data_IF_550579103048
#
_entry.id   IF_550579103048
#
_cell.length_a   1.000
_cell.length_b   1.000
_cell.length_c   1.000
_cell.angle_alpha   90.00
_cell.angle_beta   90.00
_cell.angle_gamma   90.00
#
_symmetry.space_group_name_H-M   'P 1'
#
loop_
_entity.id
_entity.type
_entity.pdbx_description
1 polymer ?
#
# COMPACT_ATOMS: atom_id res chain seq x y z
N UNK A 1 49.50 9.84 -23.44
CA UNK A 1 48.56 11.08 -23.48
C UNK A 1 47.50 11.26 -23.50
N UNK A 2 47.71 12.84 -22.94
CA UNK A 2 46.52 12.88 -21.82
C UNK A 2 44.74 12.97 -23.30
N UNK A 3 43.85 12.79 -22.74
CA UNK A 3 42.32 12.77 -23.73
C UNK A 3 42.36 14.13 -23.28
N UNK A 4 41.91 14.89 -24.83
CA UNK A 4 41.22 15.93 -24.86
C UNK A 4 39.70 16.16 -24.92
N UNK A 5 38.96 16.57 -24.50
CA UNK A 5 37.24 16.42 -24.68
C UNK A 5 36.92 17.58 -25.18
N UNK A 6 36.31 17.28 -26.12
CA UNK A 6 35.35 18.57 -27.05
C UNK A 6 34.18 18.87 -26.17
N UNK A 7 34.06 20.39 -26.19
CA UNK A 7 32.81 21.13 -25.64
C UNK A 7 31.79 20.60 -26.13
N UNK A 8 30.37 20.36 -25.61
CA UNK A 8 29.20 19.79 -26.52
C UNK A 8 28.26 20.96 -25.56
N UNK A 9 27.20 21.97 -26.16
CA UNK A 9 26.63 22.52 -25.26
C UNK A 9 25.68 21.70 -24.40
N UNK A 10 24.69 21.89 -23.49
CA UNK A 10 23.84 20.76 -23.03
C UNK A 10 22.56 21.10 -23.58
N UNK A 11 21.66 19.97 -23.82
CA UNK A 11 20.47 19.98 -24.42
C UNK A 11 19.59 19.32 -22.82
N UNK A 12 18.23 20.32 -23.30
CA UNK A 12 16.88 19.83 -22.27
C UNK A 12 16.60 18.50 -22.58
N UNK A 13 17.17 17.67 -21.60
CA UNK A 13 16.27 15.99 -21.85
C UNK A 13 14.87 15.92 -22.55
N UNK A 14 13.70 16.71 -21.47
CA UNK A 14 12.64 16.61 -21.94
C UNK A 14 11.49 17.60 -22.52
N UNK A 15 11.38 17.97 -23.57
CA UNK A 15 10.46 18.67 -24.17
C UNK A 15 9.51 18.98 -22.67
N UNK A 16 8.85 20.10 -22.19
CA UNK A 16 7.38 20.22 -21.66
C UNK A 16 6.35 19.30 -22.96
N UNK A 17 6.02 17.75 -22.26
CA UNK A 17 4.62 17.46 -22.77
C UNK A 17 3.48 18.27 -22.90
N UNK A 18 2.43 18.05 -23.65
CA UNK A 18 1.35 19.13 -23.59
C UNK A 18 0.44 18.62 -22.38
N UNK A 19 0.75 17.39 -21.86
CA UNK A 19 0.03 17.15 -20.68
C UNK A 19 0.64 17.69 -19.51
N UNK A 20 2.43 18.58 -19.10
CA UNK A 20 2.59 19.37 -18.39
C UNK A 20 2.56 20.81 -18.72
N UNK A 21 2.04 21.12 -20.08
CA UNK A 21 1.52 22.57 -19.56
C UNK A 21 0.18 22.88 -19.32
N UNK A 22 -0.18 23.62 -18.22
CA UNK A 22 -1.56 24.22 -17.62
C UNK A 22 -1.90 25.29 -18.30
N UNK A 23 -3.06 25.80 -18.52
CA UNK A 23 -3.62 27.09 -18.40
C UNK A 23 -3.92 27.73 -17.22
N UNK A 24 -2.83 28.80 -17.56
CA UNK A 24 -2.49 29.75 -16.26
C UNK A 24 -4.67 30.36 -16.24
N UNK A 25 -5.05 30.21 -17.21
CA UNK A 25 -6.38 31.07 -17.29
C UNK A 25 -7.37 30.14 -16.61
N UNK A 26 -7.30 29.01 -17.21
CA UNK A 26 -8.01 27.73 -16.22
C UNK A 26 -7.65 27.44 -14.97
N UNK A 27 -6.15 27.60 -14.48
CA UNK A 27 -5.55 27.19 -12.79
C UNK A 27 -6.21 28.31 -12.03
N UNK A 28 -6.20 29.53 -12.62
CA UNK A 28 -6.66 30.90 -11.90
C UNK A 28 -8.01 30.96 -12.21
N UNK A 29 -8.94 29.81 -12.93
CA UNK A 29 -10.66 30.00 -12.00
C UNK A 29 -11.20 28.78 -11.70
N UNK A 30 -10.36 27.58 -11.88
CA UNK A 30 -10.77 26.55 -10.71
C UNK A 30 -10.31 27.19 -8.95
N UNK A 31 -8.93 27.62 -9.09
CA UNK A 31 -8.84 28.68 -7.67
C UNK A 31 -9.55 29.69 -7.28
N UNK A 32 -10.09 30.35 -8.30
CA UNK A 32 -11.45 31.59 -7.39
C UNK A 32 -12.41 30.87 -7.07
N UNK A 33 -12.60 29.82 -7.48
CA UNK A 33 -13.68 29.03 -7.42
C UNK A 33 -14.41 28.39 -6.29
N UNK A 34 -12.60 27.47 -5.94
CA UNK A 34 -12.67 26.79 -4.76
C UNK A 34 -12.66 28.20 -3.40
N UNK A 35 -11.91 29.27 -3.95
CA UNK A 35 -11.85 30.27 -2.91
C UNK A 35 -13.32 30.91 -2.46
N UNK A 36 -14.35 30.68 -3.88
CA UNK A 36 -15.14 31.51 -3.06
C UNK A 36 -16.64 30.84 -2.56
N UNK A 37 -15.97 29.16 -1.86
CA UNK A 37 -16.59 28.56 -1.30
C UNK A 37 -16.95 29.39 0.36
N UNK A 38 -17.93 28.68 1.37
CA UNK A 38 -18.27 29.04 2.16
C UNK A 38 -17.20 28.40 3.98
N UNK A 39 -16.89 27.08 3.34
CA UNK A 39 -16.67 26.47 4.76
C UNK A 39 -15.41 25.98 4.04
N UNK A 40 -14.51 26.32 4.41
CA UNK A 40 -12.85 26.17 5.16
C UNK A 40 -13.00 24.86 5.76
N UNK A 41 -12.03 23.21 5.74
CA UNK A 41 -11.80 22.31 6.43
C UNK A 41 -10.43 23.07 6.96
N UNK A 42 -10.43 23.32 8.38
CA UNK A 42 -8.94 23.48 8.79
C UNK A 42 -8.18 22.35 9.62
N UNK A 43 -7.02 22.07 9.24
CA UNK A 43 -6.23 21.16 10.15
C UNK A 43 -4.64 22.22 10.31
N UNK A 44 -4.21 21.73 11.72
CA UNK A 44 -2.59 22.08 11.73
C UNK A 44 -2.28 20.73 12.19
N UNK A 45 -1.03 21.04 11.43
CA UNK A 45 0.22 20.06 11.38
C UNK A 45 1.00 20.20 12.41
N UNK A 46 1.23 19.77 13.65
CA UNK A 46 1.76 20.51 14.72
C UNK A 46 3.48 19.91 14.37
N UNK A 47 4.62 21.13 15.15
CA UNK A 47 6.04 20.74 14.31
C UNK A 47 6.28 20.25 14.78
N UNK A 48 7.09 19.40 14.00
CA UNK A 48 7.64 17.86 14.21
C UNK A 48 6.63 16.75 14.63
N UNK A 49 5.77 16.82 13.44
CA UNK A 49 5.01 15.60 13.42
C UNK A 49 4.28 15.61 11.94
N UNK A 50 3.70 14.87 11.98
CA UNK A 50 2.57 14.64 10.75
C UNK A 50 1.14 14.42 10.84
N UNK A 51 0.87 14.83 9.38
CA UNK A 51 -0.92 14.47 9.69
C UNK A 51 -1.30 14.46 8.36
N UNK A 52 -2.38 13.49 7.66
CA UNK A 52 -3.22 13.41 6.62
C UNK A 52 -4.64 13.90 6.48
N UNK A 53 -4.93 13.99 5.13
CA UNK A 53 -6.00 14.72 4.71
C UNK A 53 -6.31 14.14 3.62
N UNK A 54 -7.54 13.92 3.04
CA UNK A 54 -8.26 13.52 1.97
C UNK A 54 -8.47 14.43 1.01
N UNK A 55 -8.68 14.99 -0.54
CA UNK A 55 -8.94 15.68 -1.63
C UNK A 55 -9.48 14.84 -2.38
N UNK A 56 -10.78 15.70 -2.88
CA UNK A 56 -11.24 14.88 -4.05
C UNK A 56 -10.75 15.68 -5.54
N UNK A 57 -10.68 15.08 -6.45
CA UNK A 57 -10.14 15.95 -7.64
C UNK A 57 -10.98 17.38 -8.34
N UNK A 58 -9.92 18.78 -8.09
CA UNK A 58 -10.72 19.42 -8.55
C UNK A 58 -10.75 20.54 -7.05
N UNK A 59 -10.31 19.88 -5.78
CA UNK A 59 -10.14 20.53 -4.49
C UNK A 59 -9.15 21.36 -4.34
N UNK A 60 -8.91 22.57 -3.77
CA UNK A 60 -7.97 23.48 -3.89
C UNK A 60 -7.07 23.45 -2.46
N UNK A 61 -5.92 22.93 -1.82
CA UNK A 61 -5.00 22.95 -0.60
C UNK A 61 -4.45 23.84 -0.71
N UNK A 62 -4.79 24.71 0.78
CA UNK A 62 -3.24 25.80 0.61
C UNK A 62 -2.96 25.08 1.92
N UNK A 63 -1.60 25.36 1.98
CA UNK A 63 -0.78 25.37 3.26
C UNK A 63 0.04 26.54 3.31
N UNK A 64 0.28 27.30 4.89
CA UNK A 64 0.48 28.38 5.06
C UNK A 64 1.13 28.33 6.26
N UNK A 65 2.31 29.31 7.17
CA UNK A 65 3.18 29.13 7.99
C UNK A 65 2.53 30.28 8.60
N UNK A 66 1.66 29.75 10.07
CA UNK A 66 0.81 30.77 11.28
C UNK A 66 1.55 31.52 11.93
N UNK A 67 2.90 30.62 12.19
CA UNK A 67 4.22 31.09 13.18
C UNK A 67 5.60 31.75 13.06
N UNK A 68 6.35 30.76 12.19
CA UNK A 68 7.61 31.46 11.45
C UNK A 68 7.87 30.62 10.45
N UNK A 69 9.40 30.66 10.07
CA UNK A 69 9.67 29.86 9.06
C UNK A 69 9.69 28.58 9.45
N UNK A 70 9.25 27.69 8.31
CA UNK A 70 9.55 26.43 8.31
C UNK A 70 9.02 25.43 7.23
N UNK A 71 9.95 24.55 6.98
CA UNK A 71 9.74 23.84 5.98
C UNK A 71 8.85 22.93 6.16
N UNK A 72 8.19 22.03 4.94
CA UNK A 72 7.68 20.69 4.75
C UNK A 72 7.80 19.64 3.89
N UNK A 73 7.37 18.46 4.37
CA UNK A 73 7.67 17.27 3.61
C UNK A 73 6.46 17.03 2.79
N UNK A 74 5.60 16.62 1.80
CA UNK A 74 4.65 16.68 0.99
C UNK A 74 4.79 14.98 0.54
N UNK A 75 4.12 14.15 0.98
CA UNK A 75 3.51 12.87 -0.38
C UNK A 75 2.61 12.67 -0.19
N UNK A 76 2.02 12.20 -1.70
CA UNK A 76 0.44 12.21 -2.23
C UNK A 76 0.59 10.62 -3.01
N UNK A 77 -0.84 10.05 -2.49
CA UNK A 77 -1.09 9.17 -2.82
C UNK A 77 -2.38 9.34 -3.85
N UNK A 78 -2.90 8.19 -4.77
CA UNK A 78 -4.26 7.95 -5.41
C UNK A 78 -4.70 7.52 -4.25
N UNK A 79 -6.14 7.80 -3.61
CA UNK A 79 -6.92 7.45 -2.91
C UNK A 79 -7.63 6.43 -2.74
N UNK A 80 -7.69 6.11 -4.06
CA UNK A 80 -8.26 4.67 -4.39
C UNK A 80 -7.09 3.25 -4.23
N UNK A 81 -6.03 3.48 -4.70
CA UNK A 81 -5.11 2.91 -4.78
C UNK A 81 -3.65 3.03 -4.15
N UNK A 82 -3.49 3.54 -2.77
CA UNK A 82 -2.43 4.46 -2.61
C UNK A 82 -0.90 3.18 -2.24
N UNK A 83 -1.07 2.09 -2.25
CA UNK A 83 -0.18 1.34 -2.22
C UNK A 83 0.82 1.18 -3.73
N UNK A 84 -0.21 1.96 -4.71
CA UNK A 84 0.38 1.51 -6.05
C UNK A 84 0.69 2.65 -7.06
N UNK A 85 -0.02 3.81 -6.70
CA UNK A 85 0.31 5.19 -7.12
C UNK A 85 0.20 5.96 -6.39
N UNK A 86 1.16 6.84 -6.65
CA UNK A 86 2.12 7.85 -5.75
C UNK A 86 2.82 8.61 -6.38
N UNK A 87 3.64 9.95 -5.41
CA UNK A 87 4.02 10.81 -6.48
C UNK A 87 5.15 10.48 -6.76
N UNK A 88 5.99 11.14 -7.43
CA UNK A 88 7.11 10.44 -7.92
C UNK A 88 8.26 11.68 -8.74
N UNK A 89 8.89 12.49 -7.17
CA UNK A 89 9.67 13.17 -7.30
C UNK A 89 10.89 13.29 -8.49
N UNK A 90 11.25 12.07 -9.18
CA UNK A 90 12.66 11.45 -10.02
C UNK A 90 12.17 12.13 -11.13
N UNK A 91 10.91 11.73 -11.63
CA UNK A 91 9.99 12.43 -13.22
C UNK A 91 9.49 13.27 -13.06
N UNK A 92 8.78 14.07 -11.92
CA UNK A 92 7.94 15.50 -11.99
C UNK A 92 9.72 16.28 -12.32
N UNK A 93 10.96 15.90 -11.47
CA UNK A 93 12.47 16.99 -11.43
C UNK A 93 12.52 16.71 -13.02
N UNK A 94 12.66 15.48 -14.07
CA UNK A 94 13.13 15.57 -15.38
C UNK A 94 11.71 16.38 -15.96
N UNK A 95 10.74 16.51 -15.69
CA UNK A 95 9.49 17.25 -16.38
C UNK A 95 9.73 18.54 -16.69
N UNK A 96 9.40 18.95 -15.00
CA UNK A 96 9.63 20.48 -14.70
C UNK A 96 11.44 21.02 -14.66
N UNK A 97 11.78 20.46 -13.35
CA UNK A 97 13.17 20.97 -13.07
C UNK A 97 13.54 20.51 -11.91
N UNK A 98 14.66 21.25 -10.78
CA UNK A 98 14.70 20.63 -9.74
C UNK A 98 13.55 21.28 -8.59
N UNK A 99 13.33 22.52 -8.93
CA UNK A 99 12.62 23.15 -8.06
C UNK A 99 10.66 23.40 -8.46
N UNK A 100 10.00 23.24 -8.53
CA UNK A 100 8.44 23.81 -8.76
C UNK A 100 7.97 24.95 -8.68
N UNK A 101 7.79 24.95 -9.63
CA UNK A 101 6.92 26.77 -9.73
C UNK A 101 5.46 26.83 -10.06
N UNK A 102 4.92 27.77 -9.91
CA UNK A 102 3.25 27.86 -10.37
C UNK A 102 2.96 27.59 -11.21
N UNK A 103 2.35 26.96 -11.97
CA UNK A 103 1.66 25.74 -12.71
C UNK A 103 2.56 24.60 -13.49
N UNK A 104 3.46 23.82 -12.27
CA UNK A 104 4.05 22.81 -12.63
C UNK A 104 3.15 21.82 -11.98
N UNK A 105 3.56 20.74 -12.40
CA UNK A 105 2.66 19.55 -12.07
C UNK A 105 3.05 18.15 -11.37
N UNK A 106 2.47 17.67 -10.22
CA UNK A 106 2.84 16.62 -9.30
C UNK A 106 2.80 15.21 -9.76
N UNK A 107 3.43 14.33 -10.54
CA UNK A 107 3.35 13.20 -11.54
C UNK A 107 3.23 12.43 -10.75
N UNK A 108 2.42 11.08 -10.54
CA UNK A 108 2.34 9.87 -10.30
C UNK A 108 3.66 8.76 -10.79
N UNK A 109 3.97 7.63 -10.18
CA UNK A 109 4.93 6.86 -10.44
C UNK A 109 4.81 6.05 -11.47
N UNK A 110 5.29 4.85 -11.87
CA UNK A 110 4.58 3.88 -13.36
C UNK A 110 3.87 2.76 -12.57
N UNK A 111 3.15 2.21 -13.11
CA UNK A 111 2.86 2.49 -14.70
C UNK A 111 2.50 3.75 -14.75
N UNK A 112 1.62 4.82 -13.91
CA UNK A 112 0.53 5.47 -13.87
C UNK A 112 1.24 6.65 -14.77
N UNK A 113 1.87 7.60 -14.70
CA UNK A 113 2.58 8.39 -14.95
C UNK A 113 1.63 10.03 -15.68
N UNK A 114 0.60 10.00 -14.46
CA UNK A 114 -0.16 10.74 -14.86
C UNK A 114 -0.15 12.03 -13.84
N UNK A 115 -0.81 13.64 -14.01
CA UNK A 115 -1.02 14.59 -13.26
C UNK A 115 -1.65 13.84 -11.54
N UNK A 116 -1.26 14.29 -10.90
CA UNK A 116 -1.77 13.76 -9.37
C UNK A 116 -2.49 15.33 -8.62
N UNK A 117 -1.52 16.08 -8.76
CA UNK A 117 -2.06 17.89 -8.27
C UNK A 117 -1.00 18.78 -9.56
N UNK A 118 -1.47 20.10 -9.38
CA UNK A 118 -1.28 21.25 -10.08
C UNK A 118 -0.73 22.24 -8.80
N UNK A 119 0.36 22.76 -8.97
CA UNK A 119 0.81 24.20 -7.80
C UNK A 119 0.17 24.86 -8.94
N UNK A 120 -0.46 25.80 -8.23
CA UNK A 120 -1.40 26.73 -8.79
C UNK A 120 -0.80 28.53 -8.04
N UNK A 121 -0.79 28.35 -7.01
CA UNK A 121 0.23 29.75 -6.49
C UNK A 121 1.11 29.37 -5.41
N UNK A 122 2.39 30.53 -5.24
CA UNK A 122 3.31 30.47 -4.44
C UNK A 122 3.29 31.80 -3.73
N UNK A 123 3.51 32.20 -2.51
CA UNK A 123 3.55 33.69 -2.04
C UNK A 123 5.49 34.03 -2.09
N UNK A 124 6.05 32.92 -2.42
CA UNK A 124 7.51 33.10 -2.55
C UNK A 124 8.21 32.95 -4.15
N UNK A 125 7.13 33.26 -5.30
CA UNK A 125 7.38 33.06 -6.43
C UNK A 125 8.33 33.65 -7.48
N UNK A 126 8.77 34.61 -6.68
CA UNK A 126 9.95 35.71 -6.99
C UNK A 126 11.16 35.58 -6.42
N UNK A 127 11.28 34.41 -5.98
CA UNK A 127 12.65 34.07 -5.06
C UNK A 127 13.65 33.94 -6.37
N UNK A 128 13.16 33.21 -7.15
CA UNK A 128 13.83 32.60 -8.50
C UNK A 128 14.48 31.41 -8.12
N UNK A 129 16.09 31.62 -8.67
CA UNK A 129 17.37 31.16 -8.26
C UNK A 129 18.52 32.43 -7.69
N UNK A 130 19.14 31.87 -6.49
CA UNK A 130 19.84 32.64 -5.99
C UNK A 130 21.50 32.34 -6.50
N UNK A 131 21.99 33.46 -6.09
CA UNK A 131 23.56 33.50 -6.22
C UNK A 131 24.06 32.26 -6.21
N UNK A 132 23.94 31.28 -5.60
CA UNK A 132 24.59 29.93 -5.39
C UNK A 132 24.07 28.80 -6.11
N UNK A 133 23.02 28.80 -6.90
CA UNK A 133 22.34 28.07 -7.16
C UNK A 133 20.74 27.62 -6.88
N UNK A 134 20.19 28.33 -5.45
CA UNK A 134 19.31 27.64 -4.74
C UNK A 134 18.47 28.10 -4.89
N UNK A 135 16.69 27.58 -5.21
CA UNK A 135 15.60 27.81 -5.57
C UNK A 135 14.44 26.97 -4.46
N UNK A 136 13.24 27.24 -4.43
CA UNK A 136 12.29 26.93 -3.59
C UNK A 136 11.15 25.73 -3.77
N UNK A 137 10.77 25.30 -2.80
CA UNK A 137 9.71 23.83 -3.33
C UNK A 137 10.53 22.57 -3.77
N UNK A 138 11.30 21.96 -3.44
CA UNK A 138 12.56 21.03 -3.99
C UNK A 138 11.43 19.60 -4.35
N UNK A 139 12.10 19.36 -5.43
CA UNK A 139 11.97 17.66 -5.92
C UNK A 139 12.86 17.01 -5.86
N UNK A 140 14.05 17.34 -5.36
CA UNK A 140 15.79 16.69 -5.52
C UNK A 140 15.95 15.87 -4.13
N UNK A 141 15.43 16.73 -3.30
CA UNK A 141 15.56 15.61 -2.09
C UNK A 141 14.75 14.69 -1.99
N UNK A 142 15.24 13.69 -0.99
CA UNK A 142 14.65 12.57 -0.20
C UNK A 142 12.99 12.90 0.57
N UNK A 143 13.90 12.89 1.56
CA UNK A 143 13.09 13.60 3.41
C UNK A 143 14.01 13.54 4.36
N UNK A 144 14.16 13.83 5.07
CA UNK A 144 15.17 13.60 6.44
C UNK A 144 14.57 12.57 7.10
N UNK A 145 15.90 11.26 7.47
CA UNK A 145 14.97 10.08 8.08
C UNK A 145 16.31 9.81 9.12
N UNK A 146 16.01 8.98 9.99
CA UNK A 146 16.41 8.19 11.14
C UNK A 146 17.79 7.07 10.51
N UNK A 147 17.69 6.97 9.71
CA UNK A 147 18.88 5.77 9.16
C UNK A 147 20.43 6.89 8.56
N UNK A 148 19.98 7.93 8.12
CA UNK A 148 21.20 8.73 7.94
C UNK A 148 21.26 9.24 8.66
N UNK A 149 20.51 9.73 9.89
CA UNK A 149 20.75 10.40 11.44
C UNK A 149 21.83 9.52 11.95
N UNK A 150 21.65 7.74 11.90
CA UNK A 150 22.47 7.09 12.52
C UNK A 150 23.73 6.57 12.12
N UNK A 151 23.68 6.95 10.42
CA UNK A 151 24.76 6.96 9.83
C UNK A 151 26.01 8.12 9.77
N UNK A 152 25.42 9.53 10.16
CA UNK A 152 26.03 10.50 10.19
C UNK A 152 26.78 10.38 11.96
N UNK A 153 25.72 10.12 12.59
CA UNK A 153 26.03 10.54 14.03
C UNK A 153 26.25 9.50 14.78
N UNK A 154 26.35 8.11 14.52
CA UNK A 154 26.53 6.46 15.13
C UNK A 154 25.44 6.39 15.96
N UNK A 155 24.29 7.55 16.24
CA UNK A 155 23.11 7.70 17.47
C UNK A 155 22.07 7.14 16.64
N UNK A 156 21.35 6.18 17.43
CA UNK A 156 20.03 6.30 17.04
C UNK A 156 18.78 7.46 17.60
N UNK A 157 17.85 7.44 16.35
CA UNK A 157 17.31 8.59 17.26
C UNK A 157 15.12 8.57 16.31
N UNK A 158 14.70 8.39 17.04
CA UNK A 158 13.23 8.80 16.26
C UNK A 158 12.63 10.22 16.08
N UNK A 159 12.03 10.29 14.83
CA UNK A 159 11.88 11.82 15.07
C UNK A 159 12.08 12.78 13.98
N UNK A 160 12.14 11.99 12.21
CA UNK A 160 12.60 12.65 11.13
C UNK A 160 11.21 12.63 10.53
N UNK A 161 11.16 13.19 9.27
CA UNK A 161 9.93 13.33 8.54
C UNK A 161 9.54 12.26 8.15
N UNK A 162 10.56 11.35 7.67
CA UNK A 162 10.19 9.89 7.55
C UNK A 162 9.77 9.33 8.27
N UNK A 163 9.86 9.39 9.47
CA UNK A 163 9.14 8.72 10.77
C UNK A 163 8.09 9.21 11.15
N UNK A 164 7.36 10.00 11.00
CA UNK A 164 6.58 11.26 10.99
C UNK A 164 5.47 10.80 10.31
N UNK A 165 5.92 10.72 8.47
CA UNK A 165 4.80 10.30 7.81
C UNK A 165 4.80 8.73 7.90
N UNK A 166 5.66 8.16 8.35
CA UNK A 166 5.16 6.82 8.72
C UNK A 166 4.44 6.50 9.51
N UNK A 167 4.47 7.26 10.45
CA UNK A 167 2.81 7.05 11.62
C UNK A 167 1.98 8.13 11.44
N UNK A 168 1.78 8.93 10.33
CA UNK A 168 0.99 9.23 9.81
C UNK A 168 -0.23 8.18 8.83
N UNK A 169 1.02 7.70 8.10
CA UNK A 169 -0.04 6.85 7.07
C UNK A 169 -0.98 5.27 7.87
N UNK A 170 -0.32 5.16 9.02
CA UNK A 170 -1.16 3.89 9.01
C UNK A 170 -2.36 3.80 9.42
N UNK A 171 -2.86 4.98 9.87
CA UNK A 171 -4.60 4.78 9.92
C UNK A 171 -5.33 4.82 8.55
N UNK A 172 -4.61 4.72 7.14
CA UNK A 172 -4.93 4.72 6.09
C UNK A 172 -4.38 3.25 5.62
N UNK A 173 -3.61 2.17 6.37
CA UNK A 173 -3.15 0.94 6.10
C UNK A 173 -2.19 1.16 5.30
N UNK A 174 -1.74 1.78 5.47
CA UNK A 174 -0.07 1.75 4.50
C UNK A 174 0.86 1.75 5.82
N UNK A 175 1.83 2.01 5.11
CA UNK A 175 3.10 1.51 6.06
C UNK A 175 4.39 2.02 5.65
N UNK A 176 5.76 1.92 6.11
CA UNK A 176 7.52 2.29 5.69
C UNK A 176 7.49 2.72 4.62
N UNK A 177 6.70 1.66 3.13
CA UNK A 177 7.13 0.84 1.94
C UNK A 177 6.64 2.15 1.15
N UNK A 178 5.54 2.72 1.16
CA UNK A 178 4.21 3.30 0.80
C UNK A 178 4.93 4.82 0.98
N UNK A 179 5.64 5.15 1.88
CA UNK A 179 6.21 6.41 2.09
C UNK A 179 7.67 6.50 1.25
N UNK A 180 7.91 8.05 0.39
CA UNK A 180 8.36 8.13 -0.69
C UNK A 180 9.29 9.48 -0.62
N UNK A 181 9.71 9.53 -1.83
CA UNK A 181 10.38 10.88 -2.12
C UNK A 181 9.45 11.98 -2.14
N UNK A 182 9.92 13.20 -1.22
CA UNK A 182 8.82 14.23 -1.24
C UNK A 182 9.13 15.14 -1.73
N UNK A 183 7.81 16.30 -2.07
CA UNK A 183 7.73 17.50 -2.43
C UNK A 183 8.26 18.37 -1.55
N UNK A 184 9.29 19.27 -0.69
CA UNK A 184 10.32 19.26 -0.04
C UNK A 184 9.90 21.19 -0.12
N UNK A 185 7.73 21.78 0.11
CA UNK A 185 7.99 22.60 0.15
C UNK A 185 8.50 24.34 1.50
N UNK A 186 8.85 25.10 1.08
CA UNK A 186 9.04 26.20 1.57
C UNK A 186 10.95 25.98 1.60
N UNK A 187 11.53 24.73 1.45
CA UNK A 187 12.85 24.69 1.47
C UNK A 187 13.43 24.65 0.34
N UNK A 188 14.98 25.69 1.08
CA UNK A 188 15.67 26.42 -0.23
C UNK A 188 16.89 25.58 -0.53
N UNK A 189 16.98 25.23 -1.45
CA UNK A 189 17.99 24.01 -1.87
C UNK A 189 18.73 24.08 -2.95
N UNK A 190 19.39 23.43 -3.13
CA UNK A 190 20.79 23.32 -4.87
C UNK A 190 21.90 22.32 -4.46
N UNK A 191 22.84 22.70 -5.62
CA UNK A 191 23.71 21.79 -6.02
C UNK A 191 24.92 22.92 -5.96
N UNK A 192 25.84 22.44 -5.14
CA UNK A 192 27.29 23.72 -5.31
C UNK A 192 27.83 23.39 -6.41
N UNK A 193 28.27 24.65 -6.82
CA UNK A 193 28.78 24.69 -8.41
C UNK A 193 30.39 24.30 -8.59
N UNK A 194 30.98 24.13 -7.36
CA UNK A 194 32.17 23.66 -7.07
C UNK A 194 32.26 22.11 -6.98
N UNK A 195 31.43 21.34 -6.22
CA UNK A 195 31.92 20.02 -5.68
C UNK A 195 30.58 19.50 -6.26
N UNK A 196 29.20 20.01 -6.37
CA UNK A 196 27.94 19.40 -7.16
C UNK A 196 27.60 18.33 -6.15
N UNK A 197 27.51 19.34 -5.14
CA UNK A 197 26.65 18.45 -3.82
C UNK A 197 25.17 19.18 -3.32
N UNK A 198 24.82 18.17 -3.02
CA UNK A 198 22.92 18.88 -2.67
C UNK A 198 23.40 19.82 -1.29
N UNK A 199 22.78 20.78 -1.25
CA UNK A 199 23.14 21.94 -0.16
C UNK A 199 21.56 22.20 0.24
N UNK A 200 21.26 22.70 1.41
CA UNK A 200 20.74 23.47 2.32
C UNK A 200 20.67 25.23 2.72
N UNK A 201 19.75 26.31 2.51
CA UNK A 201 20.02 27.24 3.45
C UNK A 201 18.38 27.45 3.85
N UNK A 202 18.62 28.12 4.79
CA UNK A 202 17.91 29.52 5.96
C UNK A 202 16.90 29.22 5.11
N UNK A 203 15.47 28.70 5.19
CA UNK A 203 14.03 29.45 3.83
C UNK A 203 13.80 30.71 4.16
N UNK A 204 13.47 31.41 3.06
CA UNK A 204 13.45 32.55 3.34
C UNK A 204 11.47 32.92 3.80
N UNK A 205 10.95 32.06 3.55
CA UNK A 205 9.61 31.99 4.16
C UNK A 205 9.34 32.77 5.73
N UNK A 206 8.41 33.36 5.43
CA UNK A 206 7.68 33.85 7.21
C UNK A 206 6.52 33.25 7.57
N UNK A 207 6.24 33.94 8.39
CA UNK A 207 4.77 34.13 9.05
C UNK A 207 3.62 34.42 7.84
N UNK A 208 2.64 34.00 7.08
CA UNK A 208 1.73 34.24 6.43
C UNK A 208 1.82 33.72 5.24
N UNK A 209 3.15 33.46 4.64
CA UNK A 209 3.59 32.66 3.37
C UNK A 209 3.10 31.33 2.87
N UNK A 210 2.64 30.88 2.05
CA UNK A 210 2.12 29.74 1.45
C UNK A 210 1.78 29.69 0.32
N UNK A 211 1.78 28.44 0.04
CA UNK A 211 1.44 27.61 -1.60
C UNK A 211 0.12 26.90 -1.49
N UNK A 212 -0.08 26.96 -2.90
CA UNK A 212 -1.75 26.45 -3.29
C UNK A 212 -1.78 25.23 -4.52
N UNK A 213 -2.22 24.30 -3.72
CA UNK A 213 -2.27 23.66 -5.13
C UNK A 213 -3.71 22.89 -5.68
N UNK A 214 -4.06 22.66 -6.46
CA UNK A 214 -5.02 21.67 -6.69
C UNK A 214 -5.14 20.36 -7.05
N UNK A 215 -6.10 19.05 -6.86
CA UNK A 215 -5.94 17.98 -7.00
C UNK A 215 -6.32 17.66 -8.70
N UNK A 216 -5.84 17.20 -9.21
CA UNK A 216 -5.96 16.45 -10.58
C UNK A 216 -6.73 14.98 -10.54
N UNK A 217 -6.83 14.55 -9.28
CA UNK A 217 -7.39 13.18 -9.02
C UNK A 217 -7.77 13.20 -7.61
N UNK A 218 -8.34 12.13 -7.28
CA UNK A 218 -8.55 11.82 -5.52
C UNK A 218 -7.42 11.55 -5.05
N UNK A 219 -6.98 12.07 -4.28
CA UNK A 219 -5.57 11.94 -3.43
C UNK A 219 -5.72 12.00 -1.64
N UNK A 220 -5.06 10.94 -1.52
CA UNK A 220 -4.86 11.12 0.11
C UNK A 220 -3.41 11.79 0.07
N UNK A 221 -3.08 12.57 1.05
CA UNK A 221 -1.99 13.47 1.47
C UNK A 221 -1.45 13.39 2.59
N UNK A 222 -0.32 13.41 3.08
CA UNK A 222 0.20 13.67 4.25
C UNK A 222 1.29 14.53 4.38
N UNK A 223 1.59 15.49 5.74
CA UNK A 223 2.31 16.54 5.41
C UNK A 223 3.42 16.57 6.78
N UNK A 224 4.69 16.52 6.37
CA UNK A 224 5.35 16.63 7.83
C UNK A 224 6.04 18.21 8.05
N UNK A 225 5.90 18.52 9.30
CA UNK A 225 6.03 19.97 9.76
C UNK A 225 8.24 19.27 10.00
N UNK A 226 8.71 19.40 9.00
CA UNK A 226 10.24 18.97 9.91
C UNK A 226 10.77 19.15 10.54
N UNK A 227 11.53 18.38 11.04
CA UNK A 227 12.19 18.64 12.68
C UNK A 227 13.44 19.70 12.35
N UNK A 228 13.85 20.38 11.15
CA UNK A 228 15.24 20.98 10.94
C UNK A 228 14.49 22.71 10.41
N UNK A 229 13.47 22.60 10.98
CA UNK A 229 12.56 24.00 11.10
C UNK A 229 13.22 24.67 9.48
N UNK A 230 13.68 25.56 9.63
CA UNK A 230 14.10 26.23 8.42
C UNK A 230 15.18 26.20 7.62
N UNK A 231 15.38 24.92 8.25
CA UNK A 231 16.86 24.36 7.63
C UNK A 231 18.11 25.16 7.48
N UNK A 232 18.52 25.57 8.67
CA UNK A 232 19.50 26.78 8.55
C UNK A 232 20.58 25.69 9.37
N UNK A 233 20.68 24.66 9.95
CA UNK A 233 21.04 23.79 10.93
C UNK A 233 21.39 22.41 10.18
N UNK A 234 22.81 22.13 9.80
CA UNK A 234 23.30 20.76 9.24
C UNK A 234 22.44 19.47 9.61
N UNK A 235 22.23 18.99 8.71
CA UNK A 235 22.17 17.42 9.43
C UNK A 235 22.76 16.64 10.30
N UNK A 236 22.34 15.91 11.16
CA UNK A 236 23.13 15.88 12.45
C UNK A 236 23.81 16.67 13.27
N UNK A 237 23.63 17.51 13.24
CA UNK A 237 23.44 18.66 14.23
C UNK A 237 22.03 18.93 14.95
N UNK A 238 22.19 18.95 16.67
CA UNK A 238 20.55 19.64 17.36
C UNK A 238 20.10 20.25 17.24
N UNK A 239 19.01 20.09 16.75
CA UNK A 239 18.25 22.04 16.47
C UNK A 239 17.11 21.97 17.45
N UNK A 240 17.13 23.62 17.51
CA UNK A 240 16.60 24.18 18.93
C UNK A 240 15.07 23.89 18.51
N UNK A 241 14.22 24.12 19.64
CA UNK A 241 12.93 23.58 19.71
C UNK A 241 12.21 24.76 19.27
N UNK A 242 12.41 25.90 19.28
CA UNK A 242 12.58 27.24 18.61
C UNK A 242 12.39 27.58 17.71
N UNK A 243 13.05 26.81 16.92
CA UNK A 243 13.12 26.99 15.40
C UNK A 243 11.76 26.25 14.73
N UNK A 244 11.30 25.22 15.40
CA UNK A 244 10.48 24.41 14.66
C UNK A 244 8.92 25.29 14.94
N UNK A 245 8.14 25.29 14.15
CA UNK A 245 6.51 25.64 14.02
C UNK A 245 5.64 25.01 13.31
N UNK A 246 4.46 25.07 13.74
CA UNK A 246 3.21 23.95 13.32
C UNK A 246 3.06 24.61 11.78
N UNK A 247 2.15 24.09 10.81
CA UNK A 247 2.00 24.62 9.65
C UNK A 247 0.60 24.89 9.28
N UNK A 248 -0.52 24.84 9.02
CA UNK A 248 -1.77 25.13 8.72
C UNK A 248 -2.08 24.69 7.09
N UNK A 249 -3.01 23.77 7.09
CA UNK A 249 -3.67 23.11 5.58
C UNK A 249 -4.80 23.62 5.84
N UNK A 250 -5.31 24.47 4.58
CA UNK A 250 -6.42 25.01 4.43
C UNK A 250 -7.36 24.00 3.62
N UNK A 251 -8.60 23.31 3.31
CA UNK A 251 -9.33 23.19 1.96
C UNK A 251 -10.72 23.34 2.03
N UNK A 252 -10.63 25.11 1.00
CA UNK A 252 -11.67 25.18 0.69
C UNK A 252 -12.74 24.63 -0.41
N UNK A 253 -13.89 24.14 0.03
CA UNK A 253 -14.64 23.51 -0.59
C UNK A 253 -14.86 23.58 -1.99
N UNK A 254 -14.68 22.31 -3.41
CA UNK A 254 -14.99 22.72 -4.21
C UNK A 254 -16.12 22.61 -4.94
N UNK A 255 -16.97 22.29 -4.30
CA UNK A 255 -18.36 22.65 -4.62
C UNK A 255 -19.57 23.12 -3.30
N UNK A 256 -20.48 23.74 -3.49
CA UNK A 256 -22.06 23.30 -3.54
C UNK A 256 -22.31 22.21 -4.14
N UNK A 257 -22.51 21.42 -3.46
CA UNK A 257 -23.47 20.49 -4.22
C UNK A 257 -24.65 21.22 -4.78
N UNK A 258 -25.06 21.71 -6.07
CA UNK A 258 -26.30 21.81 -6.60
C UNK A 258 -26.53 20.45 -6.82
N UNK A 259 -27.56 20.46 -5.59
CA UNK A 259 -28.78 19.41 -5.85
C UNK A 259 -29.29 19.40 -6.88
N UNK A 260 -29.21 18.91 -7.38
CA UNK A 260 -29.82 18.03 -9.31
C UNK A 260 -31.16 17.61 -8.84
N UNK A 261 -31.88 18.70 -8.76
CA UNK A 261 -33.87 18.40 -9.50
C UNK A 261 -33.98 17.72 -8.42
N UNK A 262 -34.86 18.58 -7.35
CA UNK A 262 -36.47 18.59 -6.45
C UNK A 262 -36.63 17.31 -6.83
N UNK A 263 -37.46 16.18 -5.94
CA UNK A 263 -38.30 15.18 -6.31
C UNK A 263 -38.04 13.90 -5.70
N UNK A 264 -37.68 13.73 -4.83
CA UNK A 264 -37.25 12.35 -4.21
C UNK A 264 -37.45 12.91 -2.55
N UNK A 265 -38.44 12.08 -1.94
CA UNK A 265 -38.39 12.23 -0.37
C UNK A 265 -37.23 11.47 0.85
N UNK A 266 -37.02 12.90 1.38
CA UNK A 266 -35.41 12.17 2.16
C UNK A 266 -36.27 12.17 3.26
N UNK A 267 -35.49 11.14 4.05
CA UNK A 267 -35.58 10.00 5.03
C UNK A 267 -34.84 11.03 5.99
N UNK A 268 -35.48 11.42 7.04
CA UNK A 268 -35.33 12.24 8.05
C UNK A 268 -34.24 11.99 8.61
N UNK A 269 -33.04 12.41 9.01
CA UNK A 269 -32.24 12.32 10.49
C UNK A 269 -30.91 11.70 9.76
N UNK A 270 -29.97 12.66 9.72
CA UNK A 270 -28.54 12.65 10.08
C UNK A 270 -27.63 14.54 10.20
N UNK A 271 -27.46 14.99 11.57
CA UNK A 271 -26.67 16.19 11.66
C UNK A 271 -25.42 16.08 11.19
N UNK A 272 -24.62 15.74 10.51
CA UNK A 272 -23.19 15.51 10.34
C UNK A 272 -22.54 15.19 11.16
N UNK A 273 -22.86 14.43 12.56
CA UNK A 273 -22.10 13.64 13.84
C UNK A 273 -21.42 12.62 13.35
N UNK A 274 -22.33 11.97 11.61
CA UNK A 274 -22.02 10.62 11.44
C UNK A 274 -20.80 10.94 10.51
N UNK A 275 -19.81 11.28 10.44
CA UNK A 275 -18.27 11.29 9.95
C UNK A 275 -17.63 10.21 10.67
N UNK A 276 -17.51 9.95 11.63
CA UNK A 276 -16.93 8.88 12.70
C UNK A 276 -17.06 7.54 12.65
N UNK A 277 -18.62 7.85 12.35
CA UNK A 277 -19.23 6.46 12.57
C UNK A 277 -18.90 6.40 10.70
N UNK A 278 -19.01 6.95 9.61
CA UNK A 278 -18.77 6.56 8.33
C UNK A 278 -17.13 6.56 8.22
N UNK A 279 -16.25 6.67 8.63
CA UNK A 279 -14.72 6.64 8.76
C UNK A 279 -14.88 5.05 9.16
N UNK A 280 -15.27 4.84 10.29
CA UNK A 280 -15.14 3.53 11.06
C UNK A 280 -16.30 2.32 10.46
N UNK A 281 -16.92 3.18 9.42
CA UNK A 281 -17.59 1.49 8.77
C UNK A 281 -16.73 1.15 7.46
N UNK A 282 -16.24 2.81 7.08
CA UNK A 282 -15.17 2.55 5.67
C UNK A 282 -13.89 1.75 5.89
N UNK A 283 -13.52 1.21 7.40
CA UNK A 283 -12.45 0.67 7.21
C UNK A 283 -12.51 -0.79 7.76
N UNK A 284 -14.22 -1.03 8.31
CA UNK A 284 -14.48 -2.38 8.78
C UNK A 284 -14.87 -3.02 6.69
N UNK A 285 -15.06 -1.91 6.26
CA UNK A 285 -15.58 -2.40 4.65
C UNK A 285 -14.16 -2.99 4.40
N UNK A 286 -13.38 -2.08 4.34
CA UNK A 286 -11.84 -2.49 3.46
C UNK A 286 -11.05 -3.87 3.94
N UNK A 287 -11.36 -3.94 5.52
CA UNK A 287 -10.98 -5.25 5.91
C UNK A 287 -11.40 -6.27 5.61
N UNK A 288 -12.95 -6.59 5.19
CA UNK A 288 -13.52 -6.90 4.80
C UNK A 288 -13.68 -7.86 3.74
N UNK A 289 -13.18 -6.84 2.64
CA UNK A 289 -13.16 -6.92 1.23
C UNK A 289 -11.91 -7.35 0.71
N UNK A 290 -10.71 -6.75 1.85
CA UNK A 290 -9.16 -7.93 1.77
C UNK A 290 -9.52 -9.44 2.16
N UNK A 291 -9.79 -9.98 2.81
CA UNK A 291 -10.13 -11.24 3.86
C UNK A 291 -11.22 -11.74 2.56
N UNK A 292 -12.31 -11.22 1.97
CA UNK A 292 -12.76 -12.11 1.04
C UNK A 292 -11.81 -12.07 -0.35
N UNK A 293 -11.03 -11.53 -0.60
CA UNK A 293 -10.22 -11.56 -1.32
C UNK A 293 -9.20 -12.95 -1.12
N UNK A 294 -8.82 -12.56 0.01
CA UNK A 294 -7.97 -13.97 0.39
C UNK A 294 -8.61 -14.93 0.49
N UNK A 295 -9.65 -15.31 0.62
CA UNK A 295 -10.12 -16.06 1.03
C UNK A 295 -10.50 -16.95 -0.43
N UNK A 296 -10.64 -16.49 -1.57
CA UNK A 296 -10.93 -17.00 -2.63
C UNK A 296 -9.40 -17.23 -3.12
N UNK A 297 -8.62 -17.40 -3.07
CA UNK A 297 -6.72 -17.35 -3.16
C UNK A 297 -6.48 -18.93 -2.20
N UNK A 298 -6.87 -18.93 -1.20
CA UNK A 298 -7.13 -19.92 -0.40
C UNK A 298 -7.82 -21.12 -1.22
N UNK A 299 -9.55 -20.48 -1.67
CA UNK A 299 -9.77 -21.81 -2.30
C UNK A 299 -9.78 -22.10 -3.92
N UNK A 300 -8.94 -21.07 -4.52
CA UNK A 300 -8.20 -21.57 -5.94
C UNK A 300 -6.84 -22.63 -5.28
N UNK A 301 -6.22 -22.31 -4.86
CA UNK A 301 -4.97 -23.82 -4.62
C UNK A 301 -5.37 -24.51 -3.77
N UNK A 302 -6.79 -24.50 -3.09
CA UNK A 302 -7.27 -25.79 -2.30
C UNK A 302 -7.56 -26.65 -3.60
N UNK A 303 -8.43 -26.16 -4.88
CA UNK A 303 -8.42 -26.19 -6.25
C UNK A 303 -7.39 -27.40 -6.87
N UNK A 304 -6.20 -26.33 -7.13
CA UNK A 304 -5.25 -27.00 -7.49
C UNK A 304 -4.54 -28.22 -6.95
N UNK A 305 -4.86 -28.21 -5.44
CA UNK A 305 -4.62 -29.62 -4.76
C UNK A 305 -5.08 -30.41 -5.16
N UNK A 306 -6.35 -30.22 -4.84
CA UNK A 306 -7.39 -31.27 -5.66
C UNK A 306 -7.25 -31.61 -6.92
N UNK A 307 -6.98 -31.01 -8.04
CA UNK A 307 -6.39 -31.87 -9.01
C UNK A 307 -5.67 -32.32 -9.16
N UNK A 308 -4.23 -32.29 -7.68
CA UNK A 308 -3.36 -33.12 -7.79
C UNK A 308 -3.59 -34.80 -7.45
N UNK A 309 -4.39 -34.07 -6.10
CA UNK A 309 -4.71 -35.57 -5.43
C UNK A 309 -5.94 -36.08 -6.45
N UNK A 310 -6.38 -35.68 -7.48
CA UNK A 310 -7.58 -36.13 -8.28
C UNK A 310 -6.83 -36.89 -9.39
N UNK A 311 -5.34 -36.42 -10.38
CA UNK A 311 -4.65 -37.09 -10.77
C UNK A 311 -4.50 -38.35 -10.29
N UNK A 312 -3.61 -38.56 -9.05
CA UNK A 312 -3.37 -39.72 -8.33
C UNK A 312 -5.14 -40.57 -8.19
N UNK A 313 -5.75 -40.09 -8.28
CA UNK A 313 -7.08 -40.91 -7.41
C UNK A 313 -7.36 -41.85 -9.20
N UNK A 314 -7.08 -41.03 -10.18
CA UNK A 314 -7.45 -41.30 -11.53
C UNK A 314 -7.26 -42.56 -12.02
N UNK A 315 -5.89 -43.11 -11.89
CA UNK A 315 -5.98 -44.68 -12.08
C UNK A 315 -7.20 -45.73 -11.42
N UNK A 316 -7.17 -45.95 -10.11
CA UNK A 316 -8.19 -46.45 -9.26
C UNK A 316 -9.67 -46.09 -9.83
N UNK A 317 -9.79 -44.58 -10.10
CA UNK A 317 -11.14 -44.64 -10.73
C UNK A 317 -11.23 -44.92 -11.80
N UNK A 318 -10.20 -44.82 -13.18
CA UNK A 318 -10.66 -45.73 -14.07
C UNK A 318 -10.41 -47.14 -14.03
N UNK A 319 -9.75 -48.07 -13.34
CA UNK A 319 -9.67 -49.42 -12.96
C UNK A 319 -11.05 -49.66 -12.98
N UNK A 320 -11.74 -49.32 -11.68
CA UNK A 320 -13.01 -49.30 -11.26
C UNK A 320 -14.56 -49.18 -12.66
N UNK A 321 -13.95 -48.33 -13.71
CA UNK A 321 -14.56 -47.89 -14.56
C UNK A 321 -14.28 -49.01 -15.97
N UNK A 322 -13.36 -50.23 -15.85
CA UNK A 322 -13.06 -50.73 -16.80
C UNK A 322 -12.23 -50.46 -17.99
N UNK A 323 -11.58 -49.26 -17.74
CA UNK A 323 -10.93 -48.30 -18.86
C UNK A 323 -9.59 -48.31 -18.57
N UNK A 324 -8.78 -49.13 -19.33
CA UNK A 324 -7.41 -49.02 -19.12
C UNK A 324 -6.57 -48.47 -20.12
N UNK A 325 -5.22 -47.83 -19.19
CA UNK A 325 -4.77 -47.28 -20.25
C UNK A 325 -3.45 -47.54 -20.12
N UNK A 326 -2.27 -47.83 -20.84
CA UNK A 326 -1.05 -48.52 -20.52
C UNK A 326 0.09 -47.45 -19.66
N UNK A 327 0.22 -46.34 -20.42
CA UNK A 327 0.85 -44.92 -19.81
C UNK A 327 0.75 -44.55 -18.35
N UNK A 328 -0.37 -44.99 -17.79
CA UNK A 328 -0.81 -45.02 -15.96
C UNK A 328 -0.63 -45.96 -15.36
N UNK A 329 -0.79 -47.35 -15.82
CA UNK A 329 -0.45 -48.83 -15.87
C UNK A 329 1.02 -49.04 -15.12
N UNK A 330 1.90 -48.58 -15.90
CA UNK A 330 3.24 -48.12 -16.04
C UNK A 330 3.78 -47.40 -15.08
N UNK A 331 2.90 -46.55 -14.25
CA UNK A 331 3.45 -45.73 -13.24
C UNK A 331 3.69 -46.68 -11.90
N UNK A 332 2.96 -47.61 -11.76
CA UNK A 332 2.71 -48.50 -10.69
C UNK A 332 1.89 -47.40 -9.63
N UNK A 333 1.14 -46.48 -9.58
CA UNK A 333 0.64 -45.77 -8.94
C UNK A 333 -0.18 -46.62 -7.45
N UNK A 334 0.72 -46.35 -6.57
CA UNK A 334 -0.07 -46.92 -5.12
C UNK A 334 -1.63 -47.27 -5.00
N UNK A 335 -1.78 -48.05 -4.64
CA UNK A 335 -3.97 -47.88 -4.26
C UNK A 335 -4.07 -46.79 -3.34
N UNK A 336 -5.54 -45.97 -3.58
CA UNK A 336 -5.65 -45.18 -2.61
C UNK A 336 -5.91 -45.78 -1.27
N UNK A 337 -6.05 -44.56 -0.59
CA UNK A 337 -6.39 -45.06 0.95
C UNK A 337 -7.75 -44.51 1.37
N UNK A 338 -8.48 -44.49 2.30
CA UNK A 338 -9.87 -43.87 2.16
C UNK A 338 -9.80 -42.36 2.67
N UNK A 339 -9.01 -42.03 3.15
CA UNK A 339 -8.59 -40.81 3.86
C UNK A 339 -8.23 -39.20 2.26
N UNK A 340 -7.90 -40.26 1.04
CA UNK A 340 -7.96 -39.38 0.06
C UNK A 340 -9.19 -39.25 -0.57
N UNK A 341 -9.38 -39.91 -1.02
CA UNK A 341 -11.12 -40.18 -1.32
C UNK A 341 -12.19 -38.57 -0.25
N UNK A 342 -12.00 -38.84 1.01
CA UNK A 342 -12.39 -38.06 2.21
C UNK A 342 -12.23 -37.20 1.62
N UNK A 343 -10.48 -36.67 1.49
CA UNK A 343 -10.30 -34.99 1.53
C UNK A 343 -10.76 -34.88 0.51
N UNK A 344 -10.78 -35.23 -0.68
CA UNK A 344 -11.45 -34.63 -2.24
C UNK A 344 -12.61 -34.35 -1.67
N UNK A 345 -13.61 -34.80 -0.67
CA UNK A 345 -14.74 -34.15 -0.70
C UNK A 345 -14.64 -32.67 -0.17
N UNK A 346 -13.71 -32.18 0.65
CA UNK A 346 -13.73 -31.06 1.31
C UNK A 346 -13.94 -29.92 -0.05
N UNK A 347 -13.35 -30.00 -1.32
CA UNK A 347 -13.60 -29.35 -2.67
C UNK A 347 -15.24 -28.87 -2.43
N UNK A 348 -15.89 -29.49 -2.29
CA UNK A 348 -17.16 -28.87 -2.94
C UNK A 348 -17.74 -27.94 -1.56
N UNK A 349 -17.11 -27.64 0.15
CA UNK A 349 -17.22 -27.25 0.88
C UNK A 349 -16.94 -25.42 0.16
N UNK A 350 -16.23 -25.48 -0.52
CA UNK A 350 -15.67 -24.27 -1.24
C UNK A 350 -17.32 -23.13 -1.84
N UNK A 351 -18.02 -24.10 -2.49
CA UNK A 351 -19.45 -23.80 -2.82
C UNK A 351 -20.14 -22.77 -1.62
N UNK A 352 -19.79 -23.18 -0.26
CA UNK A 352 -20.63 -22.92 0.81
C UNK A 352 -19.58 -21.73 1.51
N UNK A 353 -18.60 -21.40 1.58
CA UNK A 353 -17.28 -20.67 1.22
C UNK A 353 -17.72 -19.35 0.44
N UNK A 354 -17.89 -19.80 -1.15
CA UNK A 354 -18.32 -18.42 -1.59
C UNK A 354 -18.81 -17.75 -1.75
N UNK A 355 -20.53 -18.54 -1.37
CA UNK A 355 -21.28 -18.25 -1.63
C UNK A 355 -22.16 -17.08 -0.14
N UNK A 356 -21.32 -17.63 1.39
CA UNK A 356 -21.27 -16.75 2.29
C UNK A 356 -20.28 -15.57 2.33
N UNK A 357 -19.50 -15.61 1.54
CA UNK A 357 -18.86 -14.39 0.56
C UNK A 357 -19.83 -13.41 0.03
N UNK A 358 -20.51 -13.89 -0.55
CA UNK A 358 -21.58 -13.36 -1.77
C UNK A 358 -22.32 -12.15 -1.22
N UNK A 359 -22.94 -13.04 0.11
CA UNK A 359 -23.61 -12.64 0.75
C UNK A 359 -23.53 -12.06 2.39
N UNK A 360 -22.57 -11.83 2.63
CA UNK A 360 -21.89 -11.64 4.37
C UNK A 360 -23.00 -12.91 5.69
N UNK A 361 -22.95 -14.20 4.78
CA UNK A 361 -23.62 -15.09 5.60
C UNK A 361 -22.32 -16.16 6.63
N UNK A 362 -22.98 -15.32 7.87
CA UNK A 362 -21.66 -15.68 8.77
C UNK A 362 -22.53 -17.15 9.60
N UNK A 363 -23.52 -17.56 9.21
CA UNK A 363 -23.90 -18.87 9.58
C UNK A 363 -23.17 -20.20 8.32
N UNK A 364 -23.47 -19.86 7.21
CA UNK A 364 -22.67 -20.53 5.99
C UNK A 364 -21.16 -20.15 5.87
N UNK A 365 -20.44 -19.30 5.96
CA UNK A 365 -19.45 -19.26 7.08
C UNK A 365 -18.60 -20.06 8.21
N UNK A 366 -19.38 -20.13 9.64
CA UNK A 366 -19.31 -21.28 10.30
C UNK A 366 -19.24 -22.47 9.72
N UNK A 367 -20.65 -22.76 9.02
CA UNK A 367 -20.40 -24.39 7.91
C UNK A 367 -19.13 -24.99 7.03
N UNK A 368 -18.53 -23.63 6.49
CA UNK A 368 -17.61 -24.06 5.73
C UNK A 368 -16.30 -23.88 6.51
N UNK A 369 -16.54 -23.22 7.85
CA UNK A 369 -15.18 -23.43 8.54
C UNK A 369 -15.24 -24.96 9.40
N UNK A 370 -16.06 -25.25 9.73
CA UNK A 370 -16.36 -26.65 10.72
C UNK A 370 -16.21 -27.44 9.27
N UNK A 371 -16.61 -27.55 7.96
CA UNK A 371 -16.08 -28.59 7.25
C UNK A 371 -14.94 -28.57 7.08
N UNK A 372 -14.39 -27.30 6.53
CA UNK A 372 -13.01 -27.49 6.52
C UNK A 372 -11.42 -27.96 7.87
N UNK A 373 -12.53 -28.09 8.60
CA UNK A 373 -11.73 -28.44 10.18
C UNK A 373 -11.84 -30.04 10.27
N UNK A 374 -13.15 -30.43 9.54
CA UNK A 374 -13.29 -32.05 9.75
C UNK A 374 -12.73 -32.24 8.35
N UNK A 375 -13.27 -32.37 7.44
CA UNK A 375 -13.24 -33.09 6.20
C UNK A 375 -11.56 -32.32 5.42
N UNK A 376 -11.29 -31.36 5.84
CA UNK A 376 -10.09 -30.84 4.83
C UNK A 376 -8.69 -31.27 6.54
N UNK A 377 -9.39 -31.04 7.51
CA UNK A 377 -7.68 -31.36 8.14
C UNK A 377 -7.92 -32.75 8.81
N UNK A 378 -8.97 -33.42 8.94
CA UNK A 378 -8.80 -34.85 9.65
C UNK A 378 -8.56 -35.33 8.72
N UNK A 379 -8.30 -36.08 7.40
CA UNK A 379 -7.75 -36.87 6.60
C UNK A 379 -6.05 -36.39 6.41
N UNK A 380 -5.85 -35.10 6.39
CA UNK A 380 -4.55 -34.77 6.48
C UNK A 380 -3.87 -35.42 8.01
N UNK A 381 -4.37 -35.10 8.84
CA UNK A 381 -3.83 -35.60 10.08
C UNK A 381 -4.16 -37.18 10.32
N UNK A 382 -4.64 -37.76 9.47
CA UNK A 382 -4.41 -39.09 9.46
C UNK A 382 -3.29 -40.01 8.48
N UNK A 383 -3.50 -39.17 7.40
CA UNK A 383 -1.90 -39.16 6.39
C UNK A 383 -0.90 -39.19 7.43
N UNK A 384 -0.46 -38.55 8.32
CA UNK A 384 0.73 -38.24 9.24
C UNK A 384 1.11 -38.76 9.67
N UNK A 385 -0.21 -39.80 10.77
CA UNK A 385 0.11 -40.65 11.99
C UNK A 385 0.65 -42.15 10.57
N UNK A 386 -0.63 -42.13 9.61
CA UNK A 386 -0.31 -43.96 8.72
C UNK A 386 1.03 -43.69 8.24
N UNK A 387 1.86 -42.27 7.72
CA UNK A 387 3.44 -42.97 7.25
C UNK A 387 4.23 -42.20 8.35
N UNK A 388 4.26 -42.00 10.04
CA UNK A 388 4.58 -41.60 10.73
C UNK A 388 5.73 -42.59 10.94
N UNK A 389 5.70 -43.70 11.10
CA UNK A 389 6.59 -44.29 11.16
C UNK A 389 7.78 -44.66 9.97
N UNK A 390 7.28 -44.78 8.67
CA UNK A 390 8.09 -44.27 7.39
C UNK A 390 8.81 -43.18 7.46
N UNK A 391 8.42 -42.10 7.36
CA UNK A 391 9.28 -40.77 7.61
C UNK A 391 10.18 -41.17 9.13
N UNK A 392 9.58 -40.85 10.40
CA UNK A 392 10.72 -41.06 11.18
C UNK A 392 12.32 -41.95 10.57
N UNK A 393 11.63 -43.54 9.85
CA UNK A 393 12.93 -44.11 9.76
C UNK A 393 13.60 -43.71 8.62
N UNK A 394 13.13 -42.53 7.66
CA UNK A 394 13.68 -42.56 6.73
C UNK A 394 15.09 -41.65 7.08
N UNK A 395 14.36 -40.88 7.87
CA UNK A 395 15.09 -39.13 8.36
C UNK A 395 16.18 -39.82 9.24
N UNK A 396 16.07 -41.36 10.02
CA UNK A 396 16.98 -41.51 10.65
C UNK A 396 18.02 -42.40 10.19
N UNK A 397 17.46 -42.73 8.95
CA UNK A 397 19.15 -43.59 8.12
C UNK A 397 20.55 -42.81 8.02
N UNK A 398 21.37 -43.51 7.90
CA UNK A 398 22.63 -42.94 7.56
C UNK A 398 22.75 -42.78 6.07
N UNK A 399 23.62 -41.94 6.05
CA UNK A 399 23.97 -41.47 4.55
C UNK A 399 24.36 -42.06 3.72
N UNK A 400 23.89 -43.01 2.34
CA UNK A 400 24.16 -44.06 1.60
C UNK A 400 23.54 -45.33 2.06
N UNK A 401 22.86 -45.19 2.90
CA UNK A 401 21.97 -46.72 2.99
C UNK A 401 21.00 -47.11 1.71
N UNK A 402 20.42 -48.20 1.20
CA UNK A 402 19.70 -48.35 0.35
C UNK A 402 18.64 -48.56 0.88
N UNK A 403 17.44 -47.68 0.40
CA UNK A 403 15.78 -48.10 0.75
C UNK A 403 15.66 -49.47 0.46
N UNK A 404 15.88 -50.15 -0.57
CA UNK A 404 15.39 -51.50 -0.45
C UNK A 404 16.18 -52.71 0.92
N UNK A 405 16.39 -52.15 1.56
CA UNK A 405 17.15 -52.74 3.04
C UNK A 405 16.05 -52.24 4.13
N UNK A 406 15.24 -51.42 3.93
CA UNK A 406 14.24 -50.79 4.53
C UNK A 406 13.06 -51.39 4.90
N UNK A 407 12.05 -51.09 5.84
CA UNK A 407 10.61 -51.87 5.56
C UNK A 407 9.84 -50.41 4.86
N UNK A 408 10.77 -49.38 4.74
CA UNK A 408 9.71 -48.43 4.21
C UNK A 408 9.09 -48.11 2.89
N UNK A 409 7.82 -47.81 2.65
CA UNK A 409 7.57 -48.10 1.18
C UNK A 409 7.96 -46.86 0.29
N UNK A 410 8.40 -47.65 -0.97
CA UNK A 410 8.81 -47.00 -1.78
C UNK A 410 7.54 -46.64 -3.19
N UNK A 411 8.11 -45.55 -4.01
CA UNK A 411 7.18 -45.62 -5.48
C UNK A 411 8.32 -44.90 -5.91
N UNK A 412 8.52 -45.53 -7.25
CA UNK A 412 9.42 -44.76 -8.72
C UNK A 412 10.98 -44.63 -7.41
N UNK A 413 11.09 -44.83 -6.32
CA UNK A 413 12.85 -44.90 -6.17
C UNK A 413 12.55 -43.75 -4.89
N UNK A 414 11.03 -43.08 -4.76
CA UNK A 414 10.63 -42.25 -3.67
C UNK A 414 10.36 -42.45 -2.56
N UNK A 415 10.29 -42.44 -1.25
CA UNK A 415 10.07 -42.65 0.19
C UNK A 415 8.29 -42.24 0.31
N UNK A 416 7.68 -43.20 -0.19
CA UNK A 416 6.06 -42.43 -0.67
C UNK A 416 5.33 -41.62 0.40
N UNK A 417 5.80 -42.27 1.99
CA UNK A 417 5.13 -41.44 3.16
C UNK A 417 5.73 -39.78 3.28
N UNK A 418 6.83 -39.24 2.78
CA UNK A 418 7.47 -38.48 2.71
C UNK A 418 7.26 -37.37 1.69
N UNK A 419 6.79 -38.33 0.48
CA UNK A 419 5.85 -37.80 -0.72
C UNK A 419 4.69 -37.23 0.07
N UNK A 420 3.72 -37.82 0.54
CA UNK A 420 2.66 -37.73 1.11
C UNK A 420 3.04 -36.44 1.98
N UNK A 421 4.01 -36.47 3.21
CA UNK A 421 4.41 -35.11 3.96
C UNK A 421 4.46 -33.87 3.48
N UNK A 422 5.52 -34.09 1.88
CA UNK A 422 5.24 -32.66 1.18
C UNK A 422 3.90 -32.13 0.55
N UNK A 423 2.77 -33.03 0.67
CA UNK A 423 1.56 -32.52 -0.15
C UNK A 423 0.78 -32.05 1.09
N UNK A 424 0.83 -33.02 2.58
CA UNK A 424 0.28 -32.29 4.16
C UNK A 424 0.47 -30.79 4.25
N UNK A 425 1.78 -30.71 4.02
CA UNK A 425 2.39 -29.76 4.59
C UNK A 425 1.97 -28.40 3.44
N UNK A 426 1.36 -28.66 1.97
CA UNK A 426 0.98 -27.63 1.34
C UNK A 426 -0.69 -27.04 1.95
N UNK A 427 -1.09 -28.54 1.66
CA UNK A 427 -2.44 -28.99 2.11
C UNK A 427 -3.06 -27.98 3.06
N UNK A 428 -2.04 -28.28 4.72
CA UNK A 428 -2.42 -27.45 5.98
C UNK A 428 -2.55 -26.40 5.85
N UNK A 429 -1.49 -25.56 5.24
CA UNK A 429 -0.89 -24.22 5.11
C UNK A 429 -2.16 -23.53 4.29
N UNK A 430 -3.01 -24.27 3.08
CA UNK A 430 -4.24 -23.48 2.48
C UNK A 430 -5.35 -23.90 3.36
N UNK A 431 -5.49 -24.85 4.22
CA UNK A 431 -6.45 -24.71 5.22
C UNK A 431 -6.81 -24.01 6.06
N UNK A 432 -5.29 -24.20 7.00
CA UNK A 432 -5.03 -22.76 7.87
C UNK A 432 -5.51 -21.05 7.60
N UNK A 433 -5.12 -20.80 6.73
CA UNK A 433 -5.21 -19.55 5.69
C UNK A 433 -6.50 -19.67 5.77
N UNK A 434 -7.24 -20.40 5.11
CA UNK A 434 -9.34 -20.63 5.09
C UNK A 434 -9.50 -20.18 6.19
N UNK A 435 -8.78 -21.09 7.33
CA UNK A 435 -9.67 -21.12 8.41
C UNK A 435 -9.47 -19.88 8.90
N UNK A 436 -8.48 -18.85 9.01
CA UNK A 436 -7.99 -17.75 9.44
C UNK A 436 -9.08 -16.44 9.07
N UNK A 437 -8.63 -16.64 7.43
CA UNK A 437 -9.18 -15.68 6.77
C UNK A 437 -11.02 -15.56 6.93
N UNK A 438 -11.54 -16.94 7.13
CA UNK A 438 -13.40 -16.99 7.78
C UNK A 438 -13.71 -16.89 8.34
N UNK A 439 -12.73 -16.38 9.91
CA UNK A 439 -12.49 -16.36 11.40
C UNK A 439 -12.57 -14.60 11.36
N UNK A 440 -11.49 -14.00 10.20
CA UNK A 440 -11.74 -12.30 10.43
C UNK A 440 -12.84 -12.49 9.47
N UNK A 441 -13.67 -12.49 8.36
CA UNK A 441 -14.82 -12.62 8.16
C UNK A 441 -15.44 -12.42 8.77
N UNK A 442 -15.91 -13.21 9.76
CA UNK A 442 -17.01 -13.73 10.84
C UNK A 442 -17.04 -12.37 11.27
N UNK A 443 -15.97 -12.04 12.58
CA UNK A 443 -15.52 -11.29 13.02
C UNK A 443 -15.99 -9.63 12.23
N UNK A 444 -15.74 -9.48 11.36
CA UNK A 444 -16.11 -8.15 10.48
C UNK A 444 -17.42 -8.27 10.14
N UNK A 445 -18.31 -9.32 10.24
CA UNK A 445 -20.03 -9.45 9.77
C UNK A 445 -20.77 -9.56 11.05
N UNK A 446 -19.80 -9.67 11.97
CA UNK A 446 -20.68 -9.61 13.75
C UNK A 446 -20.74 -8.40 13.95
N UNK A 447 -19.92 -7.80 13.39
CA UNK A 447 -19.87 -6.12 14.10
C UNK A 447 -21.44 -5.40 13.21
N UNK A 448 -21.08 -5.43 12.45
CA UNK A 448 -22.49 -5.05 11.42
C UNK A 448 -23.88 -5.68 11.83
N UNK A 449 -24.23 -6.42 12.33
CA UNK A 449 -25.35 -7.46 13.22
C UNK A 449 -25.65 -6.69 14.15
N UNK A 450 -24.40 -6.42 15.29
CA UNK A 450 -24.92 -5.58 16.15
C UNK A 450 -25.08 -4.08 16.16
N UNK A 451 -24.50 -3.49 15.20
CA UNK A 451 -25.14 -2.26 14.74
C UNK A 451 -26.69 -1.97 14.44
N UNK A 452 -27.20 -3.14 13.88
CA UNK A 452 -28.16 -3.25 13.11
C UNK A 452 -29.47 -3.44 14.29
N UNK A 453 -29.46 -3.74 15.01
CA UNK A 453 -30.27 -4.00 16.41
C UNK A 453 -30.33 -2.81 17.10
N UNK A 454 -28.91 -1.83 17.15
CA UNK A 454 -29.26 -1.03 18.32
C UNK A 454 -30.00 0.29 18.15
N UNK A 455 -30.12 0.21 16.21
CA UNK A 455 -31.00 1.38 15.80
C UNK A 455 -32.54 0.64 15.77
#
# INVERSE_FOLDING_TARGET
MKRTFDYHPPTVCYDKPAAAVVSEQDCESRRRRALAGRRVQELIVPKKSARTWTMQAGDLCRVSLPEGSQVGDLNLWNLENPRRERFFSGKTRQIHSTHLKTYDRLWSCFPYLRPMAAFVKDTLEDYGVDRDGGSLHDVVGTRCDDYIYKLITGEDRFGSCHSYLTEAVKEHGLDEVDVHDTWNIFMCTGFTRDTQQYFCKPSPARKGDYIEFLAEMNLLVALSACPQGDVSIQVGQKVPDEKCFPMKVELPPSREQTMASRGGPMVLGTDGTDFEHRQRVAAHYQISALNKSRLKYCIFFHYLLFFVMLVKLSADILDRLDIFILEIEELQIPPPLWWEYFWCLSVFLSFIGLASIRGNRVNDMKKYMVGISTIGFVPLLYCIFYYLNDVLEYLGLEEGTDLDDTDIFVWQGYPYGLLWYGFVLMAFQVHFFSLFFAWNLIKAWRGRSALKKGQ
#
